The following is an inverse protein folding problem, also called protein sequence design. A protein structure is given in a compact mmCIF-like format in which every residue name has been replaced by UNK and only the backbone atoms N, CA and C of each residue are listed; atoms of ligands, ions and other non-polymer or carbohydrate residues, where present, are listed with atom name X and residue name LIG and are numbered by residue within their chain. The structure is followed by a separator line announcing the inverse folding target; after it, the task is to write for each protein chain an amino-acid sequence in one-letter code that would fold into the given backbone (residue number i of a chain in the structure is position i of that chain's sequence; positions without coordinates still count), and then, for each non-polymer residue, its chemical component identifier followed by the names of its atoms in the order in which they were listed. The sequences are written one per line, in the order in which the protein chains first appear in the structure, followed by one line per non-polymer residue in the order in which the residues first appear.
data_IF_198165592977
#
_entry.id   IF_198165592977
#
_cell.length_a   1.000
_cell.length_b   1.000
_cell.length_c   1.000
_cell.angle_alpha   90.00
_cell.angle_beta   90.00
_cell.angle_gamma   90.00
#
_symmetry.space_group_name_H-M   'P 1'
#
loop_
_entity.id
_entity.type
_entity.pdbx_description
1 polymer ?
#
# COMPACT_ATOMS: atom_id res chain seq x y z
N UNK A 1 -14.54 -13.47 14.17
CA UNK A 1 -15.33 -12.59 13.97
C UNK A 1 -14.98 -11.80 12.47
N UNK A 2 -15.88 -11.34 11.72
CA UNK A 2 -15.23 -10.08 10.98
C UNK A 2 -15.45 -8.79 12.08
N UNK A 3 -14.19 -7.88 11.92
CA UNK A 3 -14.21 -6.93 12.75
C UNK A 3 -15.20 -5.63 12.26
N UNK A 4 -15.36 -5.00 13.20
CA UNK A 4 -16.10 -4.07 13.26
C UNK A 4 -15.67 -2.83 11.87
N UNK A 5 -14.37 -2.80 12.12
CA UNK A 5 -13.78 -1.86 11.17
C UNK A 5 -13.83 -2.14 10.11
N UNK A 6 -14.24 -3.62 9.56
CA UNK A 6 -13.77 -3.88 8.11
C UNK A 6 -15.08 -4.26 7.90
N UNK A 7 -16.61 -4.44 8.14
CA UNK A 7 -17.87 -3.92 7.63
C UNK A 7 -17.98 -2.82 7.25
N UNK A 8 -17.57 -1.67 8.02
CA UNK A 8 -18.22 -0.49 7.47
C UNK A 8 -17.11 0.11 6.71
N UNK A 9 -15.55 -0.12 6.20
CA UNK A 9 -15.12 -0.15 5.32
C UNK A 9 -15.56 -0.81 4.41
N UNK A 10 -16.37 -2.01 3.96
CA UNK A 10 -16.61 -1.98 2.71
C UNK A 10 -18.11 -0.95 2.32
N UNK A 11 -18.71 -0.95 3.15
CA UNK A 11 -19.80 0.29 2.96
C UNK A 11 -19.16 1.57 2.44
N UNK A 12 -18.37 1.92 2.91
CA UNK A 12 -17.11 3.27 2.59
C UNK A 12 -16.68 3.29 1.17
N UNK A 13 -15.96 2.15 0.52
CA UNK A 13 -15.82 1.62 -0.55
C UNK A 13 -16.43 1.87 -1.42
N UNK A 14 -17.76 1.14 -1.32
CA UNK A 14 -19.21 1.12 -2.60
C UNK A 14 -19.29 2.45 -2.54
N UNK A 15 -19.59 3.04 -1.53
CA UNK A 15 -19.97 4.65 -1.59
C UNK A 15 -18.93 5.22 -2.38
N UNK A 16 -17.75 5.29 -2.23
CA UNK A 16 -16.64 5.91 -3.34
C UNK A 16 -16.26 5.14 -4.35
N UNK A 17 -16.53 4.06 -4.48
CA UNK A 17 -16.65 3.50 -6.20
C UNK A 17 -17.69 4.09 -7.24
N UNK A 18 -18.88 3.73 -6.05
CA UNK A 18 -20.63 4.94 -6.55
C UNK A 18 -20.05 6.06 -7.06
N UNK A 19 -19.30 6.97 -6.20
CA UNK A 19 -19.48 8.44 -6.59
C UNK A 19 -17.90 8.16 -7.57
N UNK A 20 -17.37 8.00 -7.68
CA UNK A 20 -16.47 7.86 -8.85
C UNK A 20 -16.84 7.25 -10.18
N UNK A 21 -17.61 6.59 -10.38
CA UNK A 21 -18.92 6.12 -11.60
C UNK A 21 -19.64 6.86 -11.53
N UNK A 22 -20.28 7.45 -10.87
CA UNK A 22 -21.16 9.25 -11.17
C UNK A 22 -20.26 10.15 -11.49
N UNK A 23 -19.00 10.72 -11.40
CA UNK A 23 -18.20 11.29 -11.72
C UNK A 23 -17.88 10.79 -13.13
N UNK A 24 -17.22 9.91 -13.47
CA UNK A 24 -17.37 9.33 -14.96
C UNK A 24 -18.62 9.60 -15.57
N UNK A 25 -19.96 9.17 -15.25
CA UNK A 25 -20.74 9.44 -16.36
C UNK A 25 -21.63 10.43 -16.46
N UNK A 26 -21.36 11.53 -15.50
CA UNK A 26 -21.33 12.80 -15.26
C UNK A 26 -20.59 13.73 -16.58
N UNK A 27 -19.22 13.83 -15.81
CA UNK A 27 -18.05 14.19 -16.62
C UNK A 27 -17.82 13.98 -18.67
N UNK A 28 -18.68 12.87 -18.63
CA UNK A 28 -18.66 12.07 -20.07
C UNK A 28 -17.15 12.08 -20.55
N UNK A 29 -16.65 11.95 -19.73
CA UNK A 29 -14.80 12.51 -20.18
C UNK A 29 -14.41 10.84 -20.86
N UNK A 30 -14.09 10.94 -22.21
CA UNK A 30 -13.82 9.41 -22.67
C UNK A 30 -12.52 8.65 -21.71
N UNK A 31 -11.60 9.43 -21.15
CA UNK A 31 -10.15 8.76 -20.77
C UNK A 31 -10.89 8.51 -19.52
N UNK A 32 -11.92 9.21 -18.23
CA UNK A 32 -12.81 8.79 -17.31
C UNK A 32 -12.61 8.07 -16.91
N UNK A 33 -12.84 6.51 -17.45
CA UNK A 33 -13.06 5.26 -17.13
C UNK A 33 -11.56 5.21 -15.73
N UNK A 34 -10.42 5.97 -15.93
CA UNK A 34 -8.98 6.31 -14.98
C UNK A 34 -9.05 6.37 -13.67
N UNK A 35 -10.36 6.90 -13.89
CA UNK A 35 -10.91 7.71 -12.31
C UNK A 35 -11.45 6.48 -11.43
N UNK A 36 -11.95 5.75 -11.98
CA UNK A 36 -12.83 4.94 -11.42
C UNK A 36 -11.74 3.59 -11.17
N UNK A 37 -11.31 3.18 -11.96
CA UNK A 37 -9.75 1.75 -12.06
C UNK A 37 -8.98 2.40 -10.60
N UNK A 38 -8.79 3.97 -10.80
CA UNK A 38 -7.89 4.51 -9.74
C UNK A 38 -7.95 4.12 -8.31
N UNK A 39 -9.58 4.53 -8.21
CA UNK A 39 -10.44 4.82 -6.86
C UNK A 39 -10.80 3.43 -6.45
N UNK A 40 -11.04 2.31 -7.06
CA UNK A 40 -10.79 0.92 -6.82
C UNK A 40 -10.02 0.24 -6.13
N UNK A 41 -8.58 0.72 -7.20
CA UNK A 41 -7.28 -0.11 -6.98
C UNK A 41 -6.88 0.62 -5.40
N UNK A 42 -6.90 2.01 -5.47
CA UNK A 42 -6.59 2.45 -4.16
C UNK A 42 -7.25 2.12 -3.03
N UNK A 43 -8.52 1.76 -3.05
CA UNK A 43 -9.41 1.10 -2.16
C UNK A 43 -9.41 -0.50 -1.89
N UNK A 44 -8.21 -0.87 -2.70
CA UNK A 44 -8.33 -2.42 -2.82
C UNK A 44 -7.84 -3.26 -1.60
N UNK A 45 -7.48 -2.46 -0.62
CA UNK A 45 -6.88 -3.47 0.69
C UNK A 45 -7.87 -3.87 1.95
N UNK A 46 -8.99 -2.43 1.72
CA UNK A 46 -10.13 -2.65 2.89
C UNK A 46 -9.63 -2.25 4.21
N UNK A 47 -8.31 -1.45 4.05
CA UNK A 47 -7.91 -1.02 5.23
C UNK A 47 -7.51 0.85 4.70
N UNK A 48 -7.63 1.68 6.37
CA UNK A 48 -7.50 2.82 5.35
C UNK A 48 -5.89 3.17 5.47
N UNK A 49 -5.12 2.43 6.24
CA UNK A 49 -3.86 3.26 5.95
C UNK A 49 -2.87 2.62 4.80
N UNK A 50 -3.45 1.35 4.67
CA UNK A 50 -3.06 0.82 3.30
C UNK A 50 -3.31 1.49 2.10
N UNK A 51 -4.54 1.91 1.90
CA UNK A 51 -5.37 2.72 0.97
C UNK A 51 -4.51 3.75 0.68
N UNK A 52 -3.97 4.40 1.59
CA UNK A 52 -2.99 5.97 1.65
C UNK A 52 -1.77 5.73 0.88
N UNK A 53 -1.38 4.53 1.83
CA UNK A 53 0.08 3.49 1.00
C UNK A 53 0.03 3.47 -0.25
N UNK A 54 -1.02 3.05 -0.45
CA UNK A 54 -1.56 2.53 -2.17
C UNK A 54 -1.57 3.85 -3.13
N UNK A 55 -2.17 4.82 -2.60
CA UNK A 55 -2.59 5.63 -3.10
C UNK A 55 -1.20 6.96 -3.83
N UNK A 56 -0.53 7.03 -2.31
CA UNK A 56 0.95 7.57 -2.89
C UNK A 56 1.76 6.78 -3.42
N UNK A 57 1.48 5.43 -3.04
CA UNK A 57 2.61 4.60 -4.38
C UNK A 57 2.15 4.81 -5.74
N UNK A 58 0.71 4.42 -6.08
CA UNK A 58 -0.24 5.17 -7.09
C UNK A 58 0.65 6.46 -7.94
N UNK A 59 0.20 7.46 -7.59
CA UNK A 59 0.74 8.82 -7.57
C UNK A 59 1.94 8.99 -8.15
N UNK A 60 2.52 7.87 -7.31
CA UNK A 60 4.58 8.36 -7.58
C UNK A 60 4.89 7.07 -8.89
N UNK A 61 4.08 6.22 -9.04
CA UNK A 61 4.34 5.29 -9.75
C UNK A 61 3.96 5.88 -11.08
N UNK A 62 2.55 6.32 -11.25
CA UNK A 62 2.18 6.94 -12.78
C UNK A 62 3.16 8.22 -13.06
N UNK A 63 3.19 9.09 -12.11
CA UNK A 63 4.54 9.92 -12.67
C UNK A 63 5.49 9.84 -12.94
N UNK A 64 6.55 8.55 -12.49
CA UNK A 64 7.47 8.25 -13.26
C UNK A 64 7.09 7.27 -14.37
N UNK A 65 6.23 6.31 -14.28
CA UNK A 65 5.99 5.71 -15.07
C UNK A 65 5.57 6.73 -16.62
N UNK A 66 5.09 7.95 -16.76
CA UNK A 66 4.35 8.76 -17.24
C UNK A 66 5.86 9.02 -17.87
N UNK A 67 6.84 9.92 -17.48
CA UNK A 67 8.11 10.30 -17.78
C UNK A 67 8.91 8.96 -18.56
N UNK A 68 8.70 8.15 -18.16
CA UNK A 68 9.47 6.72 -19.14
C UNK A 68 8.50 6.74 -19.99
N UNK A 69 7.55 6.92 -20.21
CA UNK A 69 6.27 6.35 -21.55
C UNK A 69 6.35 7.49 -22.19
N UNK A 70 6.73 8.83 -21.58
CA UNK A 70 6.96 10.29 -23.04
C UNK A 70 8.46 10.38 -23.60
N UNK A 71 9.23 9.66 -22.49
CA UNK A 71 10.94 9.43 -23.17
C UNK A 71 10.96 8.10 -23.97
N UNK A 72 9.99 6.92 -24.20
CA UNK A 72 10.29 5.99 -24.96
C UNK A 72 9.34 6.43 -25.80
N UNK A 73 8.16 6.96 -25.85
CA UNK A 73 7.47 7.65 -27.02
C UNK A 73 8.31 8.60 -27.89
N UNK A 74 8.86 9.34 -27.39
CA UNK A 74 9.74 10.58 -28.35
C UNK A 74 11.01 9.83 -28.84
N UNK A 75 11.60 8.40 -28.51
CA UNK A 75 12.95 8.19 -29.43
C UNK A 75 12.25 7.75 -30.02
N UNK A 76 11.01 6.56 -29.79
CA UNK A 76 10.26 5.73 -31.03
C UNK A 76 9.62 6.25 -31.77
N UNK A 77 9.35 7.94 -31.49
CA UNK A 77 9.05 8.80 -32.60
C UNK A 77 9.88 9.17 -33.88
N UNK A 78 11.12 8.93 -33.60
CA UNK A 78 12.46 9.41 -34.64
C UNK A 78 13.18 7.89 -35.24
N UNK A 79 12.57 6.77 -33.90
CA UNK A 79 12.82 5.41 -34.88
C UNK A 79 11.62 4.15 -34.91
N UNK A 80 10.81 4.61 -35.67
CA UNK A 80 9.51 3.74 -35.41
C UNK A 80 9.87 2.43 -35.91
N UNK A 81 10.62 1.70 -36.80
CA UNK A 81 11.27 0.41 -36.82
C UNK A 81 11.96 -0.04 -35.77
N UNK A 82 12.18 0.50 -34.40
CA UNK A 82 12.65 -0.93 -33.58
C UNK A 82 11.76 -0.75 -32.39
N UNK A 83 10.17 -0.29 -32.88
CA UNK A 83 9.08 -0.52 -31.65
C UNK A 83 8.92 -2.18 -31.70
N UNK A 84 9.36 -3.10 -32.13
CA UNK A 84 9.49 -4.15 -31.34
C UNK A 84 10.48 -4.81 -30.68
N UNK A 85 11.78 -4.58 -31.04
CA UNK A 85 13.04 -4.47 -30.24
C UNK A 85 12.60 -3.98 -28.43
N UNK A 86 12.17 -2.72 -28.30
CA UNK A 86 11.57 -1.82 -27.28
C UNK A 86 10.31 -2.15 -26.43
N UNK A 87 9.58 -2.69 -27.60
CA UNK A 87 8.73 -3.64 -26.95
C UNK A 87 9.05 -4.90 -26.18
N UNK A 88 9.89 -5.92 -26.83
CA UNK A 88 10.63 -6.71 -26.12
C UNK A 88 11.27 -6.65 -24.87
N UNK A 89 12.42 -5.57 -25.01
CA UNK A 89 12.84 -5.00 -23.76
C UNK A 89 11.93 -4.70 -23.16
N UNK A 90 10.76 -3.86 -22.79
CA UNK A 90 9.73 -3.58 -22.10
C UNK A 90 8.95 -4.62 -21.32
N UNK A 91 8.90 -5.74 -22.25
CA UNK A 91 7.99 -7.35 -21.63
C UNK A 91 8.89 -7.64 -20.54
N UNK A 92 10.21 -7.93 -21.13
CA UNK A 92 11.23 -8.32 -20.01
C UNK A 92 11.49 -7.50 -18.82
N UNK A 93 11.60 -6.38 -18.81
CA UNK A 93 11.55 -5.70 -17.89
C UNK A 93 10.49 -5.57 -16.73
N UNK A 94 9.34 -5.56 -17.45
CA UNK A 94 7.71 -5.62 -16.92
C UNK A 94 7.73 -7.14 -16.61
N UNK A 95 8.13 -8.20 -17.08
CA UNK A 95 8.19 -9.23 -15.86
C UNK A 95 8.96 -9.55 -14.88
N UNK A 96 10.58 -8.66 -14.90
CA UNK A 96 10.97 -8.20 -13.85
C UNK A 96 10.50 -8.14 -12.66
N UNK A 97 9.83 -6.77 -13.43
CA UNK A 97 9.19 -5.65 -12.41
C UNK A 97 8.17 -6.16 -11.40
N UNK A 98 7.12 -7.13 -12.25
CA UNK A 98 6.15 -7.43 -11.74
C UNK A 98 5.99 -7.96 -10.31
N UNK A 99 7.43 -9.45 -10.11
CA UNK A 99 7.98 -9.76 -9.16
C UNK A 99 7.95 -9.56 -7.83
N UNK A 100 8.56 -8.08 -7.86
CA UNK A 100 9.01 -6.98 -7.09
C UNK A 100 7.89 -6.39 -6.10
N UNK A 101 8.20 -4.79 -6.33
CA UNK A 101 7.38 -3.69 -5.29
C UNK A 101 6.10 -3.82 -6.41
N UNK A 102 4.70 -3.31 -5.43
CA UNK A 102 3.47 -3.12 -6.16
C UNK A 102 3.99 -1.17 -6.67
N UNK A 103 4.79 -0.50 -6.43
CA UNK A 103 5.39 0.61 -6.70
C UNK A 103 5.59 0.34 -8.39
N UNK A 104 6.60 -0.51 -8.78
CA UNK A 104 7.25 -1.37 -9.49
C UNK A 104 6.31 -1.31 -10.84
N UNK A 105 5.00 -2.49 -10.43
CA UNK A 105 4.60 -2.93 -11.47
C UNK A 105 3.22 -1.65 -11.66
N UNK A 106 3.03 -0.25 -10.74
CA UNK A 106 2.33 0.91 -11.49
C UNK A 106 2.86 1.68 -12.38
N UNK A 107 4.87 1.53 -12.47
CA UNK A 107 5.19 1.58 -13.54
C UNK A 107 5.22 1.63 -14.66
N UNK A 108 5.36 -0.09 -14.72
CA UNK A 108 5.28 -0.73 -15.61
C UNK A 108 4.17 -1.03 -16.54
N UNK A 109 3.31 -0.74 -15.69
CA UNK A 109 1.65 -1.07 -15.97
C UNK A 109 1.43 0.36 -17.14
N UNK A 110 1.99 1.73 -16.15
CA UNK A 110 1.45 3.18 -16.58
C UNK A 110 2.09 3.03 -18.22
N UNK A 111 3.47 2.24 -18.30
CA UNK A 111 4.35 2.50 -19.35
C UNK A 111 3.84 2.13 -21.23
N UNK A 112 2.81 0.34 -20.50
CA UNK A 112 2.36 -0.59 -21.16
C UNK A 112 1.12 0.25 -21.49
N UNK A 113 0.46 0.83 -21.03
CA UNK A 113 -1.16 1.14 -20.95
C UNK A 113 -0.65 2.05 -22.13
N UNK A 114 0.14 3.34 -21.96
CA UNK A 114 0.21 4.93 -22.86
C UNK A 114 0.97 4.24 -24.42
N UNK A 115 1.89 3.26 -23.96
CA UNK A 115 2.31 2.84 -25.57
C UNK A 115 1.61 2.04 -26.11
N UNK A 116 0.96 1.04 -25.75
CA UNK A 116 -0.22 0.30 -26.36
C UNK A 116 -1.35 1.05 -26.75
N UNK A 117 -1.75 2.14 -26.35
CA UNK A 117 -2.74 2.68 -26.74
C UNK A 117 -2.42 3.82 -27.59
N UNK A 118 -0.60 4.48 -27.69
CA UNK A 118 -0.44 5.13 -28.76
C UNK A 118 -0.24 4.60 -30.02
N UNK A 119 0.12 3.30 -30.27
CA UNK A 119 0.34 2.32 -31.26
C UNK A 119 -0.66 0.92 -31.50
N UNK A 120 -1.63 1.02 -30.76
CA UNK A 120 -2.77 -0.09 -31.10
C UNK A 120 -3.62 1.34 -31.92
N UNK A 121 -4.09 2.37 -31.68
CA UNK A 121 -4.89 3.69 -31.87
C UNK A 121 -4.35 4.66 -33.03
N UNK A 122 -2.93 4.24 -33.67
CA UNK A 122 -2.59 4.45 -34.79
C UNK A 122 -3.16 4.61 -36.42
N UNK A 123 -4.26 4.14 -36.31
CA UNK A 123 -4.97 4.11 -37.76
C UNK A 123 -6.72 5.16 -37.17
N UNK A 124 -6.65 5.70 -36.13
CA UNK A 124 -7.92 5.63 -35.34
C UNK A 124 -8.16 7.21 -34.86
N UNK A 125 -7.28 7.82 -34.90
CA UNK A 125 -7.21 9.15 -34.02
C UNK A 125 -5.92 9.89 -34.24
N UNK A 126 -6.28 11.55 -34.70
CA UNK A 126 -5.63 12.17 -34.72
C UNK A 126 -5.02 13.05 -33.22
N UNK A 127 -5.56 12.05 -32.33
CA UNK A 127 -4.59 12.43 -31.24
C UNK A 127 -3.04 12.56 -31.11
N UNK A 128 -2.93 13.49 -30.68
CA UNK A 128 -1.73 14.05 -29.90
C UNK A 128 -1.03 12.89 -28.49
N UNK A 129 -0.30 11.46 -29.32
CA UNK A 129 -0.04 10.66 -27.99
C UNK A 129 0.47 10.97 -26.63
N UNK A 130 0.64 12.62 -26.66
CA UNK A 130 0.86 13.77 -25.49
C UNK A 130 -0.36 13.94 -24.87
N UNK A 131 -1.67 13.98 -25.30
CA UNK A 131 -2.61 14.04 -25.08
C UNK A 131 -3.17 12.93 -24.00
N UNK A 132 -3.06 12.04 -24.23
CA UNK A 132 -3.29 10.57 -23.68
C UNK A 132 -2.54 10.57 -22.33
N UNK A 133 -0.87 10.69 -22.77
CA UNK A 133 -0.46 10.79 -21.07
C UNK A 133 -1.10 11.83 -20.03
N UNK A 134 -1.58 12.87 -20.92
CA UNK A 134 -2.33 13.89 -19.79
C UNK A 134 -3.24 13.69 -19.42
N UNK A 135 -4.32 12.76 -20.20
CA UNK A 135 -5.25 12.42 -19.36
C UNK A 135 -5.07 10.89 -18.25
N UNK A 136 -4.46 10.49 -18.56
CA UNK A 136 -3.84 9.32 -17.88
C UNK A 136 -3.92 10.13 -16.33
N UNK A 137 -2.65 10.97 -16.44
CA UNK A 137 -2.37 11.70 -15.42
C UNK A 137 -3.55 12.01 -14.17
N UNK A 138 -4.06 13.10 -15.34
CA UNK A 138 -5.29 13.62 -14.74
C UNK A 138 -6.77 13.11 -13.99
N UNK A 139 -6.80 11.42 -14.85
CA UNK A 139 -7.55 10.47 -14.53
C UNK A 139 -7.40 9.62 -13.04
N UNK A 140 -6.08 9.28 -13.10
CA UNK A 140 -5.08 9.03 -11.86
C UNK A 140 -5.38 10.26 -10.78
N UNK A 141 -4.84 11.47 -10.96
CA UNK A 141 -4.87 12.39 -9.91
C UNK A 141 -6.34 12.71 -9.39
N UNK A 142 -7.23 12.35 -9.98
CA UNK A 142 -9.22 12.82 -9.77
C UNK A 142 -9.42 11.82 -9.15
N UNK A 143 -9.15 10.60 -9.65
CA UNK A 143 -9.22 9.32 -8.92
C UNK A 143 -8.68 9.05 -6.73
N UNK A 144 -7.34 9.34 -7.17
CA UNK A 144 -6.52 9.63 -5.79
C UNK A 144 -7.43 10.72 -4.95
N UNK A 145 -7.22 12.16 -5.62
CA UNK A 145 -8.36 13.17 -4.75
C UNK A 145 -9.32 12.86 -4.56
N UNK A 146 -10.40 12.02 -5.19
CA UNK A 146 -11.83 11.73 -4.56
C UNK A 146 -11.63 10.87 -3.70
N UNK A 147 -10.92 9.90 -3.99
CA UNK A 147 -10.45 9.11 -2.67
C UNK A 147 -9.87 9.76 -1.36
N UNK A 148 -9.09 10.62 -1.45
CA UNK A 148 -8.76 11.95 -0.41
C UNK A 148 -9.91 12.32 0.31
N UNK A 149 -10.81 12.84 -0.60
CA UNK A 149 -11.68 14.15 -0.32
C UNK A 149 -12.97 13.07 0.72
N UNK A 150 -13.17 12.13 -0.02
CA UNK A 150 -13.98 11.28 0.88
C UNK A 150 -13.73 10.76 2.06
N UNK A 151 -12.32 10.30 2.15
CA UNK A 151 -11.51 9.74 3.09
C UNK A 151 -11.67 10.67 4.49
N UNK A 152 -11.35 11.76 3.76
CA UNK A 152 -10.95 12.98 5.23
C UNK A 152 -12.51 13.62 5.32
N UNK A 153 -13.44 14.16 4.47
CA UNK A 153 -14.94 14.73 4.66
C UNK A 153 -15.69 14.13 4.94
N UNK A 154 -15.48 12.68 4.39
CA UNK A 154 -17.29 12.12 4.45
C UNK A 154 -17.20 11.03 5.70
N UNK A 155 -15.83 10.29 5.69
CA UNK A 155 -15.86 8.72 6.47
C UNK A 155 -15.17 9.48 7.51
N UNK A 156 -14.62 10.53 7.66
CA UNK A 156 -13.70 10.80 8.90
C UNK A 156 -12.25 10.03 9.95
N UNK A 157 -12.59 9.87 10.72
CA UNK A 157 -10.88 9.60 11.30
C UNK A 157 -11.39 8.43 12.16
N UNK A 158 -12.43 8.00 13.04
CA UNK A 158 -13.16 7.18 14.12
C UNK A 158 -12.96 5.53 13.55
N UNK A 159 -13.01 5.18 12.61
CA UNK A 159 -13.38 3.92 12.01
C UNK A 159 -11.11 3.54 11.70
N UNK A 160 -10.72 4.46 11.12
CA UNK A 160 -9.22 4.57 11.15
C UNK A 160 -8.14 4.53 12.70
N UNK A 161 -9.01 4.82 13.53
CA UNK A 161 -8.10 5.22 15.21
C UNK A 161 -8.45 3.34 15.79
N UNK A 162 -9.49 2.91 15.27
CA UNK A 162 -10.41 1.26 15.66
C UNK A 162 -9.48 1.10 14.74
N UNK A 163 -9.18 0.74 13.61
CA UNK A 163 -8.60 0.24 12.56
C UNK A 163 -7.24 -0.13 13.11
N UNK A 164 -6.49 1.02 13.81
CA UNK A 164 -5.23 1.15 13.96
C UNK A 164 -4.83 0.32 15.39
N UNK A 165 -5.67 0.63 16.51
CA UNK A 165 -5.80 -0.03 17.67
C UNK A 165 -5.83 -1.99 17.46
N UNK A 166 -6.90 -1.60 16.39
CA UNK A 166 -7.21 -3.52 16.36
C UNK A 166 -6.13 -3.92 16.12
N UNK A 167 -5.20 -3.68 15.25
CA UNK A 167 -4.32 -3.77 14.18
C UNK A 167 -3.01 -4.28 15.28
N UNK A 168 -2.88 -3.16 15.96
CA UNK A 168 -1.66 -2.73 17.30
C UNK A 168 -1.75 -4.06 18.33
N UNK A 169 -3.39 -3.95 18.85
CA UNK A 169 -3.97 -5.46 19.72
C UNK A 169 -3.55 -6.66 19.06
N UNK A 170 -3.64 -6.93 17.71
CA UNK A 170 -3.63 -8.58 17.24
C UNK A 170 -2.11 -8.78 16.80
N UNK A 171 -1.12 -7.47 16.37
CA UNK A 171 0.01 -7.43 16.71
C UNK A 171 0.86 -8.17 17.92
N UNK A 172 0.20 -7.21 18.80
CA UNK A 172 0.81 -7.45 20.25
C UNK A 172 0.14 -9.12 21.06
N UNK A 173 -0.74 -9.20 20.67
CA UNK A 173 -1.36 -11.01 20.50
C UNK A 173 -0.65 -11.78 20.03
N UNK A 174 -0.54 -11.51 18.99
CA UNK A 174 0.85 -12.19 18.28
C UNK A 174 2.01 -12.49 18.88
N UNK A 175 2.67 -11.08 18.62
CA UNK A 175 3.80 -11.07 19.77
C UNK A 175 4.18 -12.10 21.07
N UNK A 176 2.82 -11.98 21.82
CA UNK A 176 2.67 -13.11 23.37
C UNK A 176 2.86 -14.39 22.15
N UNK A 177 2.30 -14.77 21.82
CA UNK A 177 1.96 -16.01 21.32
C UNK A 177 3.53 -16.97 21.07
N UNK A 178 4.20 -15.96 19.85
CA UNK A 178 5.28 -16.07 19.60
C UNK A 178 6.44 -16.05 20.76
N UNK A 179 6.33 -15.05 21.96
CA UNK A 179 7.08 -15.04 22.69
C UNK A 179 7.00 -17.04 23.68
N UNK A 180 5.70 -16.87 23.97
CA UNK A 180 5.86 -18.25 24.78
C UNK A 180 5.95 -19.45 24.33
N UNK A 181 5.78 -18.91 22.50
CA UNK A 181 6.57 -20.49 22.12
C UNK A 181 7.98 -20.81 21.88
N UNK A 182 8.67 -19.54 21.79
CA UNK A 182 10.05 -19.41 22.37
C UNK A 182 10.38 -19.87 23.65
N UNK A 183 10.17 -19.79 24.63
CA UNK A 183 9.66 -19.71 25.93
C UNK A 183 9.49 -21.36 26.15
N UNK A 184 8.41 -22.11 25.38
CA UNK A 184 8.43 -24.17 25.50
C UNK A 184 9.35 -24.24 25.29
N UNK A 185 10.42 -24.19 23.81
CA UNK A 185 11.20 -24.39 22.93
C UNK A 185 12.46 -23.62 22.73
N UNK A 186 12.99 -23.36 23.62
CA UNK A 186 14.10 -22.64 23.41
C UNK A 186 15.32 -23.26 23.31
N UNK A 187 15.55 -23.26 21.60
CA UNK A 187 16.27 -23.86 20.77
C UNK A 187 17.24 -22.49 19.56
N UNK A 188 18.31 -22.09 19.62
CA UNK A 188 19.05 -21.26 18.65
C UNK A 188 17.69 -21.38 17.38
N UNK A 189 17.46 -22.20 16.52
CA UNK A 189 16.41 -22.86 15.64
C UNK A 189 14.90 -22.13 15.68
N UNK A 190 14.40 -22.14 16.94
CA UNK A 190 13.13 -21.45 17.20
C UNK A 190 13.53 -20.19 17.83
N UNK A 191 14.49 -19.80 18.08
CA UNK A 191 14.84 -17.98 17.94
C UNK A 191 14.62 -17.29 16.53
N UNK A 192 15.55 -17.82 15.66
CA UNK A 192 15.47 -17.01 14.57
C UNK A 192 14.13 -17.64 13.69
N UNK A 193 13.34 -18.66 13.63
CA UNK A 193 11.95 -18.77 13.40
C UNK A 193 11.13 -17.77 13.86
N UNK A 194 11.43 -17.33 15.38
CA UNK A 194 10.28 -16.71 16.36
C UNK A 194 10.28 -15.21 15.82
N UNK A 195 11.78 -14.78 15.31
CA UNK A 195 12.34 -13.69 15.16
C UNK A 195 12.12 -12.92 13.84
N UNK A 196 12.05 -13.77 12.60
CA UNK A 196 10.94 -14.25 11.37
C UNK A 196 9.80 -13.71 11.25
N UNK A 197 8.74 -14.66 12.05
CA UNK A 197 7.70 -15.03 12.26
C UNK A 197 7.17 -13.00 13.20
N UNK A 198 7.71 -12.83 14.20
CA UNK A 198 7.68 -11.20 14.55
C UNK A 198 8.08 -10.04 13.44
N UNK A 199 9.34 -10.36 12.47
CA UNK A 199 9.14 -9.00 11.61
C UNK A 199 8.29 -9.80 10.51
N UNK A 200 7.64 -10.91 9.89
CA UNK A 200 6.25 -10.87 8.82
C UNK A 200 5.38 -10.18 9.73
N UNK A 201 4.98 -10.31 11.38
CA UNK A 201 3.88 -10.06 11.84
C UNK A 201 3.89 -8.62 11.84
N UNK A 202 5.04 -7.62 11.84
CA UNK A 202 5.01 -6.28 11.86
C UNK A 202 4.84 -5.29 11.15
N UNK A 203 4.80 -6.08 9.49
CA UNK A 203 4.76 -5.27 8.40
C UNK A 203 3.70 -4.35 8.08
N UNK A 204 2.15 -4.91 8.76
CA UNK A 204 1.38 -3.93 8.25
C UNK A 204 1.50 -3.04 9.42
N UNK A 205 1.71 -3.36 10.68
CA UNK A 205 1.76 -1.92 11.55
C UNK A 205 2.70 -1.25 11.24
N UNK A 206 3.62 -1.62 10.73
CA UNK A 206 4.81 -0.64 10.23
C UNK A 206 4.08 0.15 9.37
N UNK A 207 3.79 -0.16 8.22
CA UNK A 207 2.76 0.33 7.12
C UNK A 207 1.98 1.42 7.86
N UNK A 208 1.35 0.94 8.89
CA UNK A 208 0.30 1.82 9.06
C UNK A 208 1.14 3.01 10.02
N UNK A 209 1.58 2.92 11.04
CA UNK A 209 2.81 3.91 11.77
C UNK A 209 3.03 4.63 11.11
N UNK A 210 3.33 4.30 9.39
CA UNK A 210 4.31 5.08 8.18
C UNK A 210 3.45 6.19 8.03
N UNK A 211 2.26 5.57 7.88
CA UNK A 211 0.93 6.21 6.65
C UNK A 211 0.23 7.37 7.99
N UNK A 212 -0.29 6.53 9.20
CA UNK A 212 -0.75 7.56 10.27
C UNK A 212 -0.43 9.12 10.38
N UNK A 213 0.28 9.57 10.09
CA UNK A 213 0.73 10.94 9.76
C UNK A 213 -0.53 12.04 8.04
N UNK A 214 -0.63 10.74 7.37
CA UNK A 214 -1.39 11.20 6.26
C UNK A 214 -2.88 11.18 6.47
N UNK A 215 -3.48 10.09 7.33
CA UNK A 215 -4.29 9.90 7.46
C UNK A 215 -4.84 10.73 8.97
N UNK A 216 -4.23 11.05 9.75
CA UNK A 216 -4.82 11.98 11.19
C UNK A 216 -3.95 13.56 11.12
N UNK A 217 -3.21 13.59 9.89
CA UNK A 217 -2.54 14.41 10.30
C UNK A 217 -0.88 15.13 11.22
N UNK A 218 -0.72 16.13 11.53
CA UNK A 218 0.73 15.84 11.99
C UNK A 218 0.56 15.82 13.68
N UNK A 219 -0.77 15.98 13.62
CA UNK A 219 -1.26 15.99 15.64
C UNK A 219 -1.02 14.41 15.93
N UNK A 220 -0.14 13.97 17.31
CA UNK A 220 0.06 13.25 18.14
C UNK A 220 -0.92 12.67 18.64
N UNK A 221 -1.54 11.71 17.71
CA UNK A 221 -2.52 10.80 18.25
C UNK A 221 -2.34 9.91 19.44
N UNK A 222 -3.15 9.55 20.35
CA UNK A 222 -2.90 8.10 21.57
C UNK A 222 -2.75 6.80 20.71
N UNK A 223 -3.49 6.83 19.66
CA UNK A 223 -3.45 5.47 19.15
C UNK A 223 -2.22 5.76 18.21
N UNK A 224 -1.46 6.01 17.39
CA UNK A 224 -0.54 6.01 16.92
C UNK A 224 0.69 6.19 17.65
N UNK A 225 0.74 6.93 19.24
CA UNK A 225 1.81 6.30 20.39
C UNK A 225 1.78 4.98 20.64
N UNK A 226 0.49 4.32 20.54
CA UNK A 226 0.34 2.79 21.32
C UNK A 226 0.69 2.49 20.40
N UNK A 227 0.70 2.20 19.07
CA UNK A 227 1.06 1.40 18.00
C UNK A 227 2.51 1.97 17.63
N UNK A 228 3.10 2.66 18.02
CA UNK A 228 4.45 3.02 18.03
C UNK A 228 5.52 2.51 19.41
N UNK A 229 4.54 2.08 19.93
CA UNK A 229 5.04 1.36 21.43
C UNK A 229 5.29 0.47 21.21
N UNK A 230 3.89 -0.64 20.60
CA UNK A 230 4.06 -1.80 20.43
C UNK A 230 5.43 -2.41 19.42
N UNK A 231 5.28 -1.36 18.51
CA UNK A 231 6.51 -1.52 16.93
C UNK A 231 7.84 -1.40 17.62
N UNK A 232 7.93 -0.86 19.09
CA UNK A 232 8.99 -0.59 19.68
C UNK A 232 9.47 -2.01 20.24
N UNK A 233 8.66 -2.45 20.86
CA UNK A 233 8.07 -3.92 21.74
C UNK A 233 8.37 -5.11 20.51
N UNK A 234 8.05 -5.24 19.83
CA UNK A 234 8.41 -5.84 18.55
C UNK A 234 9.92 -5.97 18.23
N UNK A 235 10.54 -4.86 17.73
CA UNK A 235 11.82 -4.74 17.30
C UNK A 235 13.03 -5.16 18.18
N UNK A 236 12.42 -4.78 19.92
CA UNK A 236 13.03 -5.49 21.04
C UNK A 236 13.08 -6.61 21.09
N UNK A 237 11.81 -7.60 20.96
CA UNK A 237 11.97 -8.66 20.86
C UNK A 237 13.03 -9.56 19.78
N UNK A 238 12.67 -9.30 18.35
CA UNK A 238 13.62 -9.44 17.39
C UNK A 238 14.95 -9.42 18.08
N UNK A 239 15.30 -8.32 18.48
CA UNK A 239 16.72 -7.92 18.48
C UNK A 239 17.10 -9.14 19.60
N UNK A 240 16.48 -9.52 20.37
CA UNK A 240 16.98 -10.39 21.61
C UNK A 240 16.84 -11.94 21.41
N UNK A 241 15.85 -11.96 19.84
CA UNK A 241 15.86 -13.47 19.72
C UNK A 241 17.35 -13.72 18.98
N UNK A 242 18.12 -12.30 17.89
CA UNK A 242 18.86 -12.57 17.04
C UNK A 242 20.02 -12.54 17.87
N UNK A 243 20.31 -11.54 18.73
CA UNK A 243 21.93 -11.21 19.18
C UNK A 243 22.50 -11.73 20.30
N UNK A 244 21.47 -12.14 21.31
CA UNK A 244 21.61 -13.11 22.52
C UNK A 244 20.64 -14.06 22.55
N UNK A 245 21.07 -15.23 21.87
CA UNK A 245 19.57 -16.55 21.47
C UNK A 245 19.67 -17.23 23.35
N UNK A 246 20.50 -17.37 23.68
CA UNK A 246 21.19 -18.09 25.15
C UNK A 246 21.21 -17.08 26.32
N UNK A 247 21.37 -16.16 26.09
CA UNK A 247 21.07 -14.74 27.43
C UNK A 247 19.66 -14.57 27.51
N UNK A 248 18.58 -14.57 26.44
CA UNK A 248 17.46 -13.81 26.21
C UNK A 248 16.20 -14.39 26.71
N UNK A 249 16.22 -15.74 27.63
CA UNK A 249 15.25 -16.18 28.09
C UNK A 249 14.77 -15.18 29.58
N UNK A 250 15.53 -14.50 30.34
CA UNK A 250 15.51 -13.92 31.20
C UNK A 250 14.65 -12.66 30.80
N UNK A 251 15.36 -11.84 29.98
CA UNK A 251 14.75 -10.73 29.25
C UNK A 251 13.61 -10.95 28.74
N UNK A 252 13.13 -12.11 27.66
CA UNK A 252 12.06 -12.40 27.57
C UNK A 252 11.03 -12.25 28.28
N UNK A 253 11.13 -12.80 29.66
CA UNK A 253 9.90 -13.21 30.86
C UNK A 253 9.36 -11.72 31.12
N UNK A 254 10.62 -10.76 30.83
CA UNK A 254 10.22 -9.37 31.30
C UNK A 254 9.25 -8.69 30.06
N UNK A 255 10.12 -9.14 29.01
CA UNK A 255 9.20 -8.40 28.14
C UNK A 255 7.95 -9.27 27.77
N UNK A 256 7.83 -10.19 28.40
CA UNK A 256 6.35 -11.25 27.89
C UNK A 256 5.57 -10.74 29.25
N UNK A 257 5.94 -10.01 30.11
CA UNK A 257 5.18 -9.49 31.17
C UNK A 257 4.73 -8.21 30.75
N UNK A 258 5.60 -7.33 30.37
CA UNK A 258 5.32 -6.43 29.90
C UNK A 258 3.84 -6.51 28.64
N UNK A 259 4.06 -6.99 27.91
CA UNK A 259 3.35 -7.50 26.81
C UNK A 259 1.86 -7.81 27.36
N UNK A 260 2.02 -8.65 28.51
CA UNK A 260 0.42 -9.19 28.64
C UNK A 260 -0.07 -8.44 30.05
N UNK A 261 0.66 -7.30 30.09
CA UNK A 261 0.12 -6.18 31.28
C UNK A 261 -0.44 -5.42 30.01
N UNK A 262 0.17 -4.66 28.80
CA UNK A 262 -0.50 -4.18 28.20
C UNK A 262 -1.59 -4.70 27.00
N UNK A 263 -2.24 -6.31 27.31
CA UNK A 263 -2.94 -6.93 26.45
C UNK A 263 -3.89 -6.70 27.67
N UNK A 264 -3.87 -6.69 29.20
CA UNK A 264 -5.16 -6.98 30.27
C UNK A 264 -5.46 -5.69 30.48
N UNK A 265 -5.29 -4.11 29.61
CA UNK A 265 -5.61 -3.20 29.35
C UNK A 265 -6.44 -2.33 27.96
#
# INVERSE_FOLDING_TARGET
MQSVATKTRVSQITILVAISFLFYEYTNWQEGIWVVISTVVVAGPFSTFLSFEKAKNRFLGTLVGLIFAAGVEYYLRFNPSQLPVVALIIAFIAGFMATKSYRYFIIIVTLCTCLGYTYMNMPYTTFAPMSFLIDRAIGVFVGVLIFFVMQKFVFGDNNSKLELLEESYETLGKLQKTLLEYKENSTLTTAYKCSADIFANTKDLKSYVSTANLVFGVGVNQETRYAKQVLTLNNRATRLLIDEPTVALSRIDQLLHIVTLKLAR
#
